data_IF_582203534795
#
_entry.id   IF_582203534795
#
_cell.length_a   1.000
_cell.length_b   1.000
_cell.length_c   1.000
_cell.angle_alpha   90.00
_cell.angle_beta   90.00
_cell.angle_gamma   90.00
#
_symmetry.space_group_name_H-M   'P 1'
#
loop_
_entity.id
_entity.type
_entity.pdbx_description
1 polymer ?
#
# COMPACT_ATOMS: atom_id res chain seq x y z
N UNK A 1 -21.62 -0.23 -0.02
CA UNK A 1 -20.98 0.79 0.16
C UNK A 1 -22.28 2.05 0.48
N UNK A 2 -22.46 3.15 1.35
CA UNK A 2 -22.99 3.87 1.84
C UNK A 2 -22.40 5.34 1.08
N UNK A 3 -21.65 5.51 -0.07
CA UNK A 3 -21.66 6.55 -0.17
C UNK A 3 -21.10 6.42 -2.02
N UNK A 4 -20.97 7.58 -2.39
CA UNK A 4 -20.98 7.49 -4.19
C UNK A 4 -19.28 7.96 -4.21
N UNK A 5 -18.44 6.80 -4.58
CA UNK A 5 -16.96 7.05 -4.87
C UNK A 5 -16.17 5.65 -5.87
N UNK A 6 -15.35 5.91 -6.08
CA UNK A 6 -14.72 4.76 -7.28
C UNK A 6 -14.86 3.30 -6.39
N UNK A 7 -14.65 1.95 -7.82
CA UNK A 7 -14.59 1.21 -7.05
C UNK A 7 -14.73 -0.26 -8.14
N UNK A 8 -13.66 -1.48 -7.65
CA UNK A 8 -14.08 -2.09 -8.49
C UNK A 8 -14.97 -2.71 -8.90
N UNK A 9 -16.22 -2.58 -10.19
CA UNK A 9 -16.78 -3.18 -10.68
C UNK A 9 -17.21 -3.45 -12.56
N UNK A 10 -17.72 -4.70 -12.51
CA UNK A 10 -18.27 -5.08 -13.98
C UNK A 10 -18.59 -4.35 -14.95
N UNK A 11 -19.03 -4.35 -15.95
CA UNK A 11 -20.23 -3.40 -16.61
C UNK A 11 -21.16 -3.88 -16.68
N UNK A 12 -22.16 -4.19 -15.39
CA UNK A 12 -22.98 -4.81 -15.08
C UNK A 12 -23.53 -3.43 -13.78
N UNK A 13 -22.28 -3.44 -13.21
CA UNK A 13 -21.86 -2.50 -11.79
C UNK A 13 -22.35 -3.43 -10.62
N UNK A 14 -22.11 -4.67 -10.54
CA UNK A 14 -21.82 -5.80 -9.98
C UNK A 14 -20.19 -5.37 -8.99
N UNK A 15 -20.11 -5.11 -7.80
CA UNK A 15 -19.01 -5.57 -7.33
C UNK A 15 -17.71 -6.57 -7.60
N UNK A 16 -16.67 -6.00 -7.59
CA UNK A 16 -15.77 -7.33 -8.71
C UNK A 16 -15.01 -7.31 -7.14
N UNK A 17 -14.47 -8.68 -6.72
CA UNK A 17 -13.51 -8.76 -5.33
C UNK A 17 -12.32 -8.86 -5.46
N UNK A 18 -11.69 -7.79 -4.58
CA UNK A 18 -10.53 -6.86 -4.42
C UNK A 18 -9.51 -8.46 -4.09
N UNK A 19 -8.31 -8.31 -4.40
CA UNK A 19 -7.05 -8.97 -3.69
C UNK A 19 -5.59 -8.48 -3.65
N UNK A 20 -5.23 -8.45 -2.32
CA UNK A 20 -4.03 -7.77 -2.01
C UNK A 20 -3.24 -9.02 -0.73
N UNK A 21 -2.16 -8.84 -0.66
CA UNK A 21 -1.15 -9.76 0.47
C UNK A 21 -1.66 -8.84 1.34
N UNK A 22 -1.81 -7.99 1.90
CA UNK A 22 -2.26 -6.91 2.52
C UNK A 22 -3.56 -6.85 2.99
N UNK A 23 -4.46 -7.60 4.10
CA UNK A 23 -5.46 -7.39 4.47
C UNK A 23 -6.69 -6.14 4.39
N UNK A 24 -5.41 -5.16 5.30
CA UNK A 24 -6.08 -3.99 5.16
C UNK A 24 -6.43 -2.77 3.87
N UNK A 25 -5.73 -3.74 2.80
CA UNK A 25 -6.14 -3.05 1.34
C UNK A 25 -6.48 -3.47 0.47
N UNK A 26 -7.36 -4.90 0.91
CA UNK A 26 -7.81 -5.94 0.35
C UNK A 26 -9.86 -5.18 0.04
N UNK A 27 -10.12 -4.27 -0.80
CA UNK A 27 -10.93 -3.32 -0.18
C UNK A 27 -11.29 -3.32 -2.19
N UNK A 28 -12.18 -3.23 -2.41
CA UNK A 28 -12.68 -2.65 -4.12
C UNK A 28 -12.94 -1.14 -4.41
N UNK A 29 -13.17 -1.18 -3.02
CA UNK A 29 -13.25 0.60 -2.77
C UNK A 29 -12.68 1.56 -2.56
N UNK A 30 -13.21 2.69 -2.82
CA UNK A 30 -12.22 4.28 -1.54
C UNK A 30 -13.25 5.12 -0.91
N UNK A 31 -12.88 5.75 -0.19
CA UNK A 31 -13.27 6.78 0.79
C UNK A 31 -14.14 8.11 -0.61
N UNK A 32 -15.11 8.89 -0.45
CA UNK A 32 -15.40 9.65 -1.38
C UNK A 32 -14.41 10.77 -1.36
N UNK A 33 -14.08 11.14 -0.33
CA UNK A 33 -12.84 12.22 -0.06
C UNK A 33 -11.88 12.16 -1.23
N UNK A 34 -11.19 11.27 -1.39
CA UNK A 34 -9.81 10.48 -1.96
C UNK A 34 -10.75 10.74 -3.37
N UNK A 35 -11.20 10.06 -3.79
CA UNK A 35 -12.38 10.27 -4.68
C UNK A 35 -12.42 12.06 -5.69
N UNK A 36 -12.71 12.84 -5.36
CA UNK A 36 -12.28 14.11 -5.10
C UNK A 36 -11.45 14.89 -5.02
N UNK A 37 -10.54 14.44 -4.01
CA UNK A 37 -8.86 14.80 -4.16
C UNK A 37 -8.52 14.35 -5.62
N UNK A 38 -8.61 13.26 -5.75
CA UNK A 38 -8.01 12.74 -7.41
C UNK A 38 -8.59 13.12 -8.54
N UNK A 39 -9.90 13.47 -8.78
CA UNK A 39 -10.54 14.52 -9.72
C UNK A 39 -10.37 15.22 -9.86
N UNK A 40 -9.76 16.25 -8.67
CA UNK A 40 -9.70 17.77 -8.96
C UNK A 40 -7.96 18.11 -9.49
N UNK A 41 -7.33 16.80 -9.12
CA UNK A 41 -5.76 16.83 -9.39
C UNK A 41 -4.86 16.92 -7.90
N UNK A 42 -5.32 16.87 -7.08
CA UNK A 42 -4.68 17.63 -5.75
C UNK A 42 -4.12 16.29 -5.84
N UNK A 43 -4.06 15.02 -5.41
CA UNK A 43 -3.36 13.84 -5.23
C UNK A 43 -3.57 13.06 -5.96
N UNK A 44 -2.17 12.55 -6.03
CA UNK A 44 -2.43 11.45 -6.93
C UNK A 44 -2.15 9.73 -6.10
N UNK A 45 -2.69 8.83 -6.91
CA UNK A 45 -2.97 7.79 -6.52
C UNK A 45 -2.12 6.54 -7.33
N UNK A 46 -1.45 5.91 -7.03
CA UNK A 46 -0.70 5.04 -7.93
C UNK A 46 -0.21 3.37 -7.05
N UNK A 47 -0.80 2.66 -7.79
CA UNK A 47 -0.51 0.99 -7.41
C UNK A 47 1.10 0.37 -6.96
N UNK A 48 0.45 -0.54 -6.26
CA UNK A 48 1.70 -1.13 -5.54
C UNK A 48 1.31 -2.22 -5.97
N UNK A 49 2.17 -3.25 -6.12
CA UNK A 49 2.46 -4.89 -6.04
C UNK A 49 2.47 -5.63 -5.18
N UNK A 50 2.35 -6.62 -4.33
CA UNK A 50 2.40 -7.58 -3.11
C UNK A 50 3.87 -7.92 -3.65
N UNK A 51 4.65 -7.89 -4.55
CA UNK A 51 6.29 -8.43 -4.31
C UNK A 51 6.85 -6.69 -4.06
N UNK A 52 6.60 -5.45 -4.66
CA UNK A 52 6.90 -4.63 -4.35
C UNK A 52 6.79 -4.29 -3.05
N UNK A 53 5.68 -3.95 -2.16
CA UNK A 53 5.54 -3.87 -0.69
C UNK A 53 6.29 -4.92 -0.12
N UNK A 54 6.21 -5.84 0.35
CA UNK A 54 7.38 -6.98 0.15
C UNK A 54 9.03 -7.45 0.39
N UNK A 55 9.27 -6.68 -0.85
CA UNK A 55 10.46 -5.98 -1.00
C UNK A 55 10.91 -4.77 -0.18
N UNK A 56 9.81 -3.73 -0.01
CA UNK A 56 10.08 -2.44 0.70
C UNK A 56 10.15 -2.91 2.26
N UNK A 57 9.02 -3.70 2.76
CA UNK A 57 9.01 -4.70 4.61
C UNK A 57 10.57 -4.70 4.83
N UNK A 58 10.88 -5.96 3.78
CA UNK A 58 12.36 -6.17 3.90
C UNK A 58 13.26 -5.51 3.93
N UNK A 59 13.10 -4.46 3.28
CA UNK A 59 13.97 -3.29 3.10
C UNK A 59 14.30 -1.97 4.88
N UNK A 60 13.48 -1.69 5.10
CA UNK A 60 12.63 -1.04 6.53
C UNK A 60 13.27 -2.48 7.47
N UNK A 61 13.29 -3.21 7.49
CA UNK A 61 13.30 -3.87 8.57
C UNK A 61 14.83 -4.36 9.04
N UNK A 62 15.41 -4.79 7.50
CA UNK A 62 16.86 -4.37 8.05
C UNK A 62 18.15 -3.35 7.66
N UNK A 63 17.37 -2.62 7.61
CA UNK A 63 18.07 -1.14 7.25
C UNK A 63 17.97 -0.37 8.82
N UNK A 64 16.59 -0.39 8.98
CA UNK A 64 16.23 0.18 10.07
C UNK A 64 15.93 -0.56 11.44
N UNK A 65 15.57 -1.63 11.22
CA UNK A 65 15.03 -2.29 12.41
C UNK A 65 13.94 -2.29 12.94
N UNK A 66 12.81 -1.64 11.89
CA UNK A 66 11.66 -1.64 12.22
C UNK A 66 10.76 -2.55 10.98
N UNK A 67 10.16 -3.37 11.89
CA UNK A 67 8.96 -4.11 11.15
C UNK A 67 7.35 -3.98 11.01
N UNK A 68 7.45 -3.40 9.84
CA UNK A 68 6.05 -2.50 9.21
C UNK A 68 5.17 -3.22 8.87
N UNK A 69 3.86 -2.65 9.46
CA UNK A 69 2.78 -4.03 8.39
C UNK A 69 3.17 -3.54 7.08
N UNK A 70 1.90 -4.35 6.29
CA UNK A 70 2.35 -5.04 5.12
C UNK A 70 1.51 -3.96 4.16
N UNK A 71 0.04 -3.25 5.15
CA UNK A 71 -0.18 -1.87 4.29
C UNK A 71 1.17 -0.75 4.40
N UNK A 72 1.81 -0.67 5.76
CA UNK A 72 2.23 0.71 5.40
C UNK A 72 3.51 0.71 4.43
N UNK A 73 4.20 -1.16 4.04
CA UNK A 73 4.89 -1.36 2.96
C UNK A 73 4.57 -0.68 1.91
N UNK A 74 3.28 -0.80 1.43
CA UNK A 74 2.65 -0.33 0.09
C UNK A 74 3.19 1.25 -0.01
N UNK A 75 3.28 2.05 1.14
CA UNK A 75 3.45 3.48 0.70
C UNK A 75 5.06 3.72 1.05
N UNK A 76 5.71 2.50 1.50
CA UNK A 76 7.57 2.78 1.42
C UNK A 76 7.75 2.56 0.23
N UNK A 77 7.23 1.11 -0.56
CA UNK A 77 7.54 1.07 -1.98
C UNK A 77 7.09 2.33 -3.07
N UNK A 78 5.59 3.04 -2.92
CA UNK A 78 5.56 4.26 -3.60
C UNK A 78 6.62 5.13 -2.96
N UNK A 79 7.13 5.24 -1.93
CA UNK A 79 8.18 6.19 -1.54
C UNK A 79 9.48 6.17 -1.97
N UNK A 80 9.64 5.07 -2.49
CA UNK A 80 11.20 4.42 -2.98
C UNK A 80 10.66 5.03 -4.82
N UNK A 81 9.66 4.91 -5.45
CA UNK A 81 9.48 5.01 -6.67
C UNK A 81 9.87 6.50 -6.88
N UNK A 82 8.82 7.39 -5.92
CA UNK A 82 8.79 9.06 -5.94
C UNK A 82 9.96 10.08 -5.71
N UNK A 83 10.62 9.03 -4.62
CA UNK A 83 12.03 9.64 -4.47
C UNK A 83 12.63 9.33 -5.27
N UNK A 84 13.51 8.54 -6.04
CA UNK A 84 13.94 7.99 -7.83
C UNK A 84 13.42 9.42 -8.49
N UNK A 85 12.14 9.41 -8.61
CA UNK A 85 11.49 10.70 -9.54
C UNK A 85 11.78 12.11 -9.23
N UNK A 86 12.10 12.53 -8.03
CA UNK A 86 12.57 13.38 -7.61
C UNK A 86 14.04 13.86 -7.41
N UNK A 87 14.43 12.85 -7.11
CA UNK A 87 15.84 13.04 -7.15
C UNK A 87 16.60 13.44 -5.94
N UNK A 88 17.76 13.35 -6.21
CA UNK A 88 18.88 13.22 -4.78
C UNK A 88 18.43 14.72 -3.89
N UNK A 89 18.20 14.67 -2.70
CA UNK A 89 17.98 15.75 -1.87
C UNK A 89 16.48 16.28 -1.72
N UNK A 90 15.56 15.28 -2.15
CA UNK A 90 13.84 15.44 -2.27
C UNK A 90 13.56 14.99 -0.50
N UNK A 91 12.77 15.69 -0.21
CA UNK A 91 12.36 15.45 1.24
C UNK A 91 11.19 14.67 1.11
N UNK A 92 10.88 13.29 1.77
CA UNK A 92 9.54 12.62 1.59
C UNK A 92 9.29 12.88 3.61
N UNK A 93 7.60 12.82 3.54
CA UNK A 93 7.17 12.29 4.61
C UNK A 93 6.11 11.25 4.32
N UNK A 94 6.26 10.29 5.18
CA UNK A 94 6.08 8.69 4.70
C UNK A 94 4.74 8.67 6.41
N UNK A 95 3.75 7.96 5.80
CA UNK A 95 3.05 7.55 6.97
C UNK A 95 3.38 6.25 7.49
N UNK A 96 3.91 5.68 8.80
CA UNK A 96 3.90 4.37 9.21
C UNK A 96 2.80 4.09 9.70
N UNK A 97 1.45 3.88 9.07
CA UNK A 97 0.37 3.56 9.75
C UNK A 97 0.13 2.58 10.76
N UNK A 98 1.24 1.59 10.50
CA UNK A 98 1.08 0.40 11.58
C UNK A 98 2.12 0.09 11.76
N UNK A 99 2.30 -1.50 12.50
CA UNK A 99 3.71 -2.40 12.64
C UNK A 99 3.28 -3.43 12.47
N UNK A 100 4.27 -4.75 12.02
CA UNK A 100 3.96 -5.93 11.30
C UNK A 100 3.90 -7.02 12.22
N UNK A 101 3.88 -6.57 13.62
CA UNK A 101 3.41 -7.84 14.69
C UNK A 101 2.73 -8.90 13.61
N UNK A 102 1.46 -8.04 13.85
CA UNK A 102 0.09 -9.07 13.08
C UNK A 102 0.54 -10.02 11.45
N UNK A 103 1.80 -9.66 10.86
CA UNK A 103 2.13 -10.01 9.67
C UNK A 103 3.16 -10.32 9.27
N UNK A 104 3.56 -10.94 10.98
CA UNK A 104 5.24 -11.95 10.81
C UNK A 104 4.95 -13.31 10.00
N UNK A 105 4.00 -13.81 10.78
CA UNK A 105 3.73 -15.35 9.94
C UNK A 105 3.25 -14.93 8.23
N UNK A 106 2.57 -13.96 7.87
CA UNK A 106 2.65 -13.82 6.16
C UNK A 106 3.71 -13.74 5.65
N UNK A 107 4.78 -12.61 6.21
CA UNK A 107 5.84 -12.11 5.96
C UNK A 107 7.16 -13.41 5.95
N UNK A 108 7.30 -14.16 7.18
CA UNK A 108 7.56 -15.45 7.31
C UNK A 108 7.62 -16.35 6.08
N UNK A 109 6.46 -16.74 5.71
CA UNK A 109 6.04 -17.58 4.94
C UNK A 109 6.65 -17.08 3.62
N UNK A 110 6.21 -15.69 3.02
CA UNK A 110 6.58 -15.08 1.86
C UNK A 110 8.06 -15.17 1.28
N UNK A 111 8.79 -14.74 2.65
CA UNK A 111 10.46 -14.61 2.41
C UNK A 111 11.04 -16.18 2.74
N UNK A 112 10.57 -17.59 2.84
CA UNK A 112 10.65 -18.69 3.39
C UNK A 112 11.62 -18.88 4.55
N UNK A 113 11.31 -17.79 5.85
CA UNK A 113 11.70 -17.29 7.29
C UNK A 113 10.68 -18.77 8.21
N UNK A 114 11.87 -20.10 8.85
CA UNK A 114 11.08 -20.78 9.34
C UNK A 114 10.70 -19.81 10.82
N UNK A 115 9.68 -19.92 11.13
CA UNK A 115 9.11 -19.71 12.19
C UNK A 115 9.22 -20.65 13.48
#
# INVERSE_FOLDING_TARGET
HGTRSYLLQDSDGQTIESHSISAGLDYPGVGPEHAYLHDIGRAEYRAITDDQAMHAFSLLSKSEGIIPAIETAHALAGALQVGNELGSGAILLINLSGRGDKDVQTAAQYFGIPL
#
